data_IF_902095565797
#
_entry.id   IF_902095565797
#
_cell.length_a   1.000
_cell.length_b   1.000
_cell.length_c   1.000
_cell.angle_alpha   90.00
_cell.angle_beta   90.00
_cell.angle_gamma   90.00
#
_symmetry.space_group_name_H-M   'P 1'
#
loop_
_entity.id
_entity.type
_entity.pdbx_description
1 polymer ?
#
# COMPACT_ATOMS: atom_id res chain seq x y z
N UNK A 1 34.06 -5.72 9.86
CA UNK A 1 33.01 -7.08 9.39
C UNK A 1 31.81 -6.48 9.16
N UNK A 2 31.52 -5.45 10.61
CA UNK A 2 29.89 -5.57 11.05
C UNK A 2 29.35 -4.14 10.18
N UNK A 3 30.88 -2.93 10.05
CA UNK A 3 30.38 -1.91 9.52
C UNK A 3 30.44 -2.04 8.10
N UNK A 4 31.36 -2.96 6.89
CA UNK A 4 31.54 -3.65 5.92
C UNK A 4 30.08 -4.29 5.25
N UNK A 5 29.41 -4.99 6.19
CA UNK A 5 27.93 -5.34 6.00
C UNK A 5 26.36 -4.90 5.94
N UNK A 6 26.99 -3.48 6.65
CA UNK A 6 25.80 -2.79 6.85
C UNK A 6 26.13 -1.73 5.65
N UNK A 7 27.43 -1.43 5.35
CA UNK A 7 27.57 -0.40 3.93
C UNK A 7 27.14 -1.21 3.01
N UNK A 8 27.56 -2.57 3.03
CA UNK A 8 26.75 -3.27 1.72
C UNK A 8 25.03 -3.28 1.28
N UNK A 9 24.50 -3.62 2.77
CA UNK A 9 23.31 -3.40 2.46
C UNK A 9 22.62 -1.72 2.48
N UNK A 10 22.98 -0.60 2.68
CA UNK A 10 22.54 0.60 2.88
C UNK A 10 22.48 0.92 1.49
N UNK A 11 23.88 0.37 0.37
CA UNK A 11 24.19 0.50 -0.87
C UNK A 11 23.71 -0.11 -1.59
N UNK A 12 23.17 -1.75 -1.06
CA UNK A 12 21.81 -2.38 -1.87
C UNK A 12 20.39 -1.86 -2.22
N UNK A 13 20.09 -0.85 -0.69
CA UNK A 13 18.82 -0.36 -1.18
C UNK A 13 18.96 0.74 -1.77
N UNK A 14 19.67 1.85 -1.96
CA UNK A 14 19.97 3.01 -2.29
C UNK A 14 19.85 2.54 -3.94
N UNK A 15 20.34 1.37 -4.44
CA UNK A 15 20.33 0.42 -5.93
C UNK A 15 18.48 0.74 -5.85
N UNK A 16 17.90 0.39 -4.90
CA UNK A 16 16.59 0.59 -5.62
C UNK A 16 15.97 1.74 -5.27
N UNK A 17 15.59 2.75 -6.85
CA UNK A 17 15.54 3.89 -6.58
C UNK A 17 14.24 4.47 -6.06
N UNK A 18 14.82 4.39 -4.53
CA UNK A 18 13.71 4.83 -3.14
C UNK A 18 13.29 6.48 -3.79
N UNK A 19 11.60 6.42 -4.40
CA UNK A 19 11.66 8.47 -4.75
C UNK A 19 10.58 8.26 -3.62
N UNK A 20 11.51 9.62 -2.95
CA UNK A 20 10.47 10.15 -1.42
C UNK A 20 9.70 10.31 -1.84
N UNK A 21 8.50 9.57 -1.16
CA UNK A 21 6.98 9.50 -1.29
C UNK A 21 6.60 9.61 0.20
N UNK A 22 5.67 11.12 -0.31
CA UNK A 22 5.17 12.02 1.03
C UNK A 22 4.13 11.31 1.39
N UNK A 23 3.87 10.88 2.88
CA UNK A 23 2.61 10.15 3.79
C UNK A 23 1.43 10.58 3.52
N UNK A 24 1.41 12.56 2.91
CA UNK A 24 0.31 13.04 2.28
C UNK A 24 -0.23 12.39 0.91
N UNK A 25 1.03 11.81 0.30
CA UNK A 25 0.37 11.58 -1.33
C UNK A 25 -0.57 9.67 -0.79
N UNK A 26 0.04 9.61 0.28
CA UNK A 26 -0.30 7.27 0.46
C UNK A 26 -1.59 7.92 1.27
N UNK A 27 -1.56 9.01 1.78
CA UNK A 27 -3.15 9.15 2.87
C UNK A 27 -4.12 9.73 1.52
N UNK A 28 -3.73 10.46 0.67
CA UNK A 28 -4.77 11.08 -0.30
C UNK A 28 -5.17 10.45 -1.26
N UNK A 29 -4.47 8.62 -1.74
CA UNK A 29 -4.96 7.94 -2.18
C UNK A 29 -5.53 6.70 -1.39
N UNK A 30 -5.27 6.75 -0.12
CA UNK A 30 -6.40 5.77 0.83
C UNK A 30 -7.76 6.59 1.24
N UNK A 31 -7.74 7.70 1.31
CA UNK A 31 -9.41 9.14 0.87
C UNK A 31 -9.62 8.52 -0.15
N UNK A 32 -8.68 8.41 -1.49
CA UNK A 32 -9.68 8.24 -2.75
C UNK A 32 -10.51 7.04 -3.41
N UNK A 33 -10.01 5.82 -2.17
CA UNK A 33 -10.12 4.40 -2.66
C UNK A 33 -11.53 4.54 -1.79
N UNK A 34 -11.51 5.07 -0.42
CA UNK A 34 -12.48 5.25 -0.20
C UNK A 34 -13.90 5.62 -0.52
N UNK A 35 -13.97 6.93 -1.23
CA UNK A 35 -14.58 7.58 -1.89
C UNK A 35 -15.31 6.77 -2.70
N UNK A 36 -13.99 6.12 -3.88
CA UNK A 36 -14.45 4.99 -4.66
C UNK A 36 -15.25 4.19 -4.25
N UNK A 37 -14.87 3.45 -2.63
CA UNK A 37 -16.01 2.13 -2.39
C UNK A 37 -17.09 2.38 -2.38
N UNK A 38 -17.58 3.71 -1.49
CA UNK A 38 -18.86 4.62 -1.23
C UNK A 38 -19.62 4.42 -2.67
N UNK A 39 -19.12 5.03 -3.54
CA UNK A 39 -19.79 5.29 -4.80
C UNK A 39 -19.97 3.75 -5.67
N UNK A 40 -18.94 2.90 -5.31
CA UNK A 40 -19.34 1.38 -6.14
C UNK A 40 -20.73 0.86 -5.37
N UNK A 41 -20.29 0.81 -4.07
CA UNK A 41 -21.87 0.94 -3.23
C UNK A 41 -22.83 1.02 -3.74
N UNK A 42 -23.13 2.34 -4.19
CA UNK A 42 -23.99 3.15 -4.81
C UNK A 42 -24.50 2.76 -5.73
N UNK A 43 -23.58 2.40 -6.84
CA UNK A 43 -24.13 2.05 -7.78
C UNK A 43 -24.10 0.40 -8.24
N UNK A 44 -23.88 -0.16 -7.23
CA UNK A 44 -23.96 -1.74 -7.22
C UNK A 44 -25.53 -2.12 -6.55
N UNK A 45 -25.83 -1.26 -5.76
CA UNK A 45 -27.31 -1.11 -5.01
C UNK A 45 -28.39 -0.56 -6.19
N UNK A 46 -28.10 0.37 -7.22
CA UNK A 46 -28.60 0.50 -7.92
C UNK A 46 -28.90 -0.40 -9.28
N UNK A 47 -28.34 -0.64 -10.45
CA UNK A 47 -27.96 -1.99 -10.88
C UNK A 47 -28.67 -3.30 -10.10
N UNK A 48 -29.08 -3.94 -9.24
CA UNK A 48 -29.58 -4.44 -8.02
C UNK A 48 -30.76 -3.95 -8.01
N UNK A 49 -31.30 -2.98 -8.44
CA UNK A 49 -32.94 -2.85 -7.85
C UNK A 49 -33.03 -2.57 -9.72
N UNK A 50 -32.28 -2.38 -10.86
CA UNK A 50 -32.70 -2.77 -11.96
C UNK A 50 -32.79 -3.62 -12.61
N UNK A 51 -32.03 -4.35 -11.96
CA UNK A 51 -32.12 -6.00 -12.75
C UNK A 51 -33.21 -6.33 -12.10
N UNK A 52 -33.95 -6.23 -10.80
CA UNK A 52 -35.33 -6.81 -10.43
C UNK A 52 -36.01 -6.05 -10.85
N UNK A 53 -36.34 -5.12 -11.23
CA UNK A 53 -37.26 -4.42 -11.78
C UNK A 53 -37.19 -5.04 -13.17
N UNK A 54 -36.30 -5.27 -14.49
CA UNK A 54 -35.92 -6.16 -15.58
C UNK A 54 -36.70 -7.60 -15.24
N UNK A 55 -36.41 -8.43 -14.48
CA UNK A 55 -37.18 -9.36 -14.05
C UNK A 55 -38.31 -9.16 -13.60
N UNK A 56 -38.93 -8.99 -12.99
CA UNK A 56 -40.26 -8.61 -12.62
C UNK A 56 -41.48 -8.20 -14.01
N UNK A 57 -40.88 -6.64 -14.74
CA UNK A 57 -41.18 -6.49 -16.13
C UNK A 57 -41.14 -7.96 -17.54
N UNK A 58 -40.06 -8.44 -17.42
CA UNK A 58 -39.99 -9.77 -18.47
C UNK A 58 -40.89 -10.31 -17.87
N UNK A 59 -40.91 -11.05 -16.44
CA UNK A 59 -42.30 -12.07 -15.89
C UNK A 59 -43.76 -11.53 -16.25
N UNK A 60 -44.17 -10.27 -15.83
CA UNK A 60 -45.04 -9.68 -16.98
C UNK A 60 -45.69 -9.91 -18.34
N UNK A 61 -44.40 -9.74 -18.94
CA UNK A 61 -44.34 -9.57 -20.24
C UNK A 61 -44.88 -11.50 -20.44
N UNK A 62 -44.12 -12.00 -20.47
CA UNK A 62 -44.30 -13.22 -20.92
C UNK A 62 -45.52 -14.45 -20.12
N UNK A 63 -46.41 -13.45 -19.24
CA UNK A 63 -47.33 -14.19 -18.48
C UNK A 63 -48.56 -13.87 -19.57
N UNK A 64 -48.35 -12.61 -20.12
CA UNK A 64 -48.96 -11.76 -20.94
C UNK A 64 -48.75 -12.82 -22.28
N UNK A 65 -47.92 -13.01 -22.93
CA UNK A 65 -47.81 -14.04 -24.30
C UNK A 65 -48.05 -15.49 -23.70
N UNK A 66 -48.50 -15.94 -22.61
CA UNK A 66 -48.57 -17.41 -22.14
C UNK A 66 -50.16 -17.89 -22.30
N UNK A 67 -51.09 -16.03 -21.97
CA UNK A 67 -52.39 -15.81 -21.97
C UNK A 67 -52.90 -15.58 -23.39
N UNK A 68 -54.09 -16.09 -23.79
CA UNK A 68 -55.22 -16.08 -24.74
C UNK A 68 -55.82 -14.59 -24.63
N UNK A 69 -54.86 -13.68 -25.05
CA UNK A 69 -55.29 -12.30 -25.36
C UNK A 69 -55.84 -11.80 -26.69
N UNK A 70 -57.23 -11.17 -26.61
CA UNK A 70 -57.68 -10.75 -27.54
C UNK A 70 -57.50 -9.22 -27.51
N UNK A 71 -56.88 -8.75 -28.43
CA UNK A 71 -57.04 -7.04 -28.32
C UNK A 71 -58.57 -6.16 -28.74
N UNK A 72 -59.02 -6.97 -29.13
CA UNK A 72 -60.81 -6.46 -29.41
C UNK A 72 -61.79 -6.89 -28.44
N UNK A 73 -61.26 -7.52 -27.61
CA UNK A 73 -62.16 -8.00 -26.45
C UNK A 73 -61.95 -6.89 -25.21
N UNK A 74 -62.93 -6.18 -24.98
CA UNK A 74 -63.23 -5.23 -23.78
C UNK A 74 -62.73 -5.74 -22.96
N UNK A 75 -62.91 -6.73 -22.31
CA UNK A 75 -62.45 -7.39 -21.19
C UNK A 75 -61.20 -7.20 -20.93
N UNK A 76 -60.70 -8.02 -21.88
CA UNK A 76 -58.94 -8.15 -22.20
C UNK A 76 -58.24 -6.88 -21.66
N UNK A 77 -59.21 -5.62 -22.41
CA UNK A 77 -57.92 -4.32 -22.79
C UNK A 77 -58.12 -3.54 -21.74
N UNK A 78 -59.09 -3.94 -20.51
CA UNK A 78 -59.58 -3.05 -19.82
C UNK A 78 -58.92 -4.22 -18.17
N UNK A 79 -58.29 -5.57 -18.38
CA UNK A 79 -57.74 -5.90 -17.61
C UNK A 79 -56.75 -5.35 -16.85
N UNK A 80 -56.43 -4.85 -15.53
CA UNK A 80 -55.41 -4.48 -14.96
C UNK A 80 -53.56 -4.88 -15.46
N UNK A 81 -53.77 -6.24 -15.33
CA UNK A 81 -52.60 -7.27 -15.75
C UNK A 81 -51.81 -6.86 -17.49
N UNK A 82 -53.15 -6.90 -18.34
CA UNK A 82 -52.61 -6.30 -19.17
C UNK A 82 -52.34 -5.19 -19.77
N UNK A 83 -52.69 -3.87 -19.05
CA UNK A 83 -52.19 -3.00 -18.86
C UNK A 83 -51.00 -2.84 -18.25
N UNK A 84 -50.78 -3.19 -17.23
CA UNK A 84 -49.53 -3.64 -16.86
C UNK A 84 -47.96 -4.01 -17.38
N UNK A 85 -48.63 -5.53 -18.33
CA UNK A 85 -47.80 -5.75 -18.98
C UNK A 85 -47.50 -4.98 -20.39
N UNK A 86 -48.27 -4.27 -20.97
CA UNK A 86 -48.27 -3.16 -22.00
C UNK A 86 -46.95 -2.11 -21.74
N UNK A 87 -47.27 -1.82 -20.28
CA UNK A 87 -46.57 -0.41 -19.79
C UNK A 87 -44.96 -1.21 -19.55
N UNK A 88 -45.44 -2.28 -19.02
CA UNK A 88 -44.10 -3.46 -18.90
C UNK A 88 -42.87 -3.48 -20.47
N UNK A 89 -43.43 -3.74 -21.19
CA UNK A 89 -42.67 -3.73 -22.70
C UNK A 89 -42.42 -2.22 -22.95
N UNK A 90 -42.85 -1.15 -22.73
CA UNK A 90 -42.25 -0.13 -22.98
C UNK A 90 -41.16 0.58 -22.43
N UNK A 91 -41.20 -0.40 -20.99
CA UNK A 91 -40.23 0.73 -19.60
C UNK A 91 -38.81 -0.19 -19.89
N UNK A 92 -39.38 -1.84 -20.07
CA UNK A 92 -38.56 -2.47 -20.06
C UNK A 92 -36.86 -2.26 -21.42
N UNK A 93 -36.95 -1.90 -22.62
CA UNK A 93 -35.95 -1.58 -23.37
C UNK A 93 -35.31 -0.32 -22.44
N UNK A 94 -36.12 0.66 -21.75
CA UNK A 94 -35.50 1.74 -20.98
C UNK A 94 -34.49 1.08 -19.73
N UNK A 95 -34.91 0.32 -19.15
CA UNK A 95 -34.57 0.17 -17.99
C UNK A 95 -33.25 -0.88 -17.84
N UNK A 96 -33.31 -1.82 -19.16
CA UNK A 96 -32.00 -2.61 -19.50
C UNK A 96 -30.76 -1.68 -19.95
N UNK A 97 -31.05 -0.77 -20.55
CA UNK A 97 -30.22 0.46 -21.47
C UNK A 97 -29.69 0.97 -19.65
N UNK A 98 -30.53 1.52 -19.00
CA UNK A 98 -29.74 1.98 -17.76
C UNK A 98 -29.15 1.25 -16.86
N UNK A 99 -29.57 0.12 -16.58
CA UNK A 99 -28.71 -1.07 -16.46
C UNK A 99 -27.30 -1.57 -17.01
N UNK A 100 -27.09 -1.39 -18.29
CA UNK A 100 -26.34 -1.34 -18.70
C UNK A 100 -25.19 -0.29 -18.25
N UNK A 101 -25.66 0.77 -18.92
CA UNK A 101 -25.11 1.97 -18.33
C UNK A 101 -24.67 2.00 -16.68
N UNK A 102 -25.60 1.54 -15.87
CA UNK A 102 -24.37 1.45 -14.57
C UNK A 102 -23.93 0.18 -14.25
N UNK A 103 -24.10 -0.74 -14.67
CA UNK A 103 -22.65 -1.91 -15.31
C UNK A 103 -21.60 -1.50 -15.73
N UNK A 104 -21.59 -0.64 -16.94
CA UNK A 104 -20.23 0.04 -17.50
C UNK A 104 -19.65 0.85 -16.22
N UNK A 105 -20.32 1.83 -15.57
CA UNK A 105 -19.83 2.70 -14.24
C UNK A 105 -19.50 2.28 -13.22
N UNK A 106 -20.01 0.95 -12.20
CA UNK A 106 -19.51 -0.02 -12.09
C UNK A 106 -18.00 -0.70 -12.57
N UNK A 107 -17.95 -1.07 -12.92
CA UNK A 107 -16.67 -1.79 -13.71
C UNK A 107 -15.57 -0.43 -13.89
N UNK A 108 -15.63 0.60 -14.36
CA UNK A 108 -15.18 1.58 -14.58
C UNK A 108 -14.84 2.37 -12.97
N UNK A 109 -15.47 1.81 -12.15
CA UNK A 109 -15.24 2.85 -10.68
C UNK A 109 -14.20 1.80 -9.29
N UNK A 110 -14.30 0.73 -10.27
CA UNK A 110 -13.96 -0.89 -9.93
C UNK A 110 -12.45 -1.00 -10.37
N UNK A 111 -12.38 -0.66 -11.72
CA UNK A 111 -11.33 -0.91 -12.25
C UNK A 111 -9.88 0.42 -11.72
N UNK A 112 -10.64 1.60 -11.73
CA UNK A 112 -9.67 3.05 -11.05
C UNK A 112 -9.75 2.69 -9.17
N UNK A 113 -10.80 2.08 -8.70
CA UNK A 113 -10.09 1.42 -7.14
C UNK A 113 -9.08 0.44 -7.32
N UNK A 114 -8.57 -0.47 -8.42
CA UNK A 114 -7.92 -1.29 -8.11
C UNK A 114 -6.23 -0.83 -8.67
N UNK A 115 -6.56 0.11 -9.25
CA UNK A 115 -4.96 1.12 -9.56
C UNK A 115 -4.59 1.74 -8.50
N UNK A 116 -5.97 2.41 -8.18
CA UNK A 116 -5.28 3.46 -6.74
C UNK A 116 -4.66 2.32 -5.71
N UNK A 117 -5.15 0.92 -5.39
CA UNK A 117 -5.34 0.11 -4.43
C UNK A 117 -3.38 -0.05 -4.77
N UNK A 118 -3.02 -0.47 -6.25
CA UNK A 118 -1.73 -0.89 -6.20
C UNK A 118 -0.63 0.36 -6.24
N UNK A 119 -1.27 1.55 -6.58
CA UNK A 119 -0.77 2.61 -5.93
C UNK A 119 -0.24 2.48 -4.67
N UNK A 120 -1.12 2.70 -3.58
CA UNK A 120 -0.72 2.56 -2.25
C UNK A 120 -0.03 1.48 -1.70
N UNK A 121 -0.01 0.07 -2.76
CA UNK A 121 0.89 -1.25 -2.37
C UNK A 121 2.49 -0.34 -2.41
N UNK A 122 2.55 -0.34 -3.50
CA UNK A 122 3.94 0.51 -4.01
C UNK A 122 4.51 1.48 -3.33
N UNK A 123 3.73 2.44 -3.04
CA UNK A 123 3.74 3.51 -1.71
C UNK A 123 4.22 2.92 -0.24
N UNK A 124 3.69 1.99 0.25
CA UNK A 124 3.89 0.97 1.51
C UNK A 124 5.21 0.77 1.30
N UNK A 125 5.81 0.32 -0.02
CA UNK A 125 6.72 -0.58 0.17
C UNK A 125 7.76 0.08 0.51
N UNK A 126 8.27 1.59 -0.47
CA UNK A 126 8.84 2.41 -0.55
C UNK A 126 8.67 3.13 0.73
N UNK A 127 8.21 3.53 1.48
CA UNK A 127 8.07 3.74 2.73
C UNK A 127 8.82 2.73 4.01
N UNK A 128 8.10 1.99 3.61
CA UNK A 128 9.09 0.52 4.48
C UNK A 128 10.34 0.29 3.91
N UNK A 129 11.03 0.48 2.77
CA UNK A 129 12.57 0.78 2.37
C UNK A 129 13.03 1.93 3.09
N UNK A 130 12.72 3.04 2.65
CA UNK A 130 12.94 4.03 3.39
C UNK A 130 13.53 4.11 4.82
N UNK A 131 12.04 3.41 5.45
CA UNK A 131 12.12 3.26 6.86
C UNK A 131 13.72 2.25 7.34
N UNK A 132 13.55 1.64 6.51
CA UNK A 132 14.74 0.45 6.45
C UNK A 132 16.19 0.68 6.44
N UNK A 133 16.33 1.53 5.10
CA UNK A 133 17.37 2.24 5.13
C UNK A 133 18.07 3.48 6.21
N UNK A 134 16.95 4.71 6.46
CA UNK A 134 17.32 5.32 7.62
C UNK A 134 18.07 4.11 8.66
N UNK A 135 17.40 3.60 9.69
CA UNK A 135 17.69 2.21 10.51
C UNK A 135 19.28 2.11 10.08
N UNK A 136 19.12 1.27 8.88
CA UNK A 136 20.54 1.25 8.91
C UNK A 136 21.75 2.15 8.85
N UNK A 137 21.17 3.29 8.48
CA UNK A 137 22.39 4.44 8.47
C UNK A 137 22.60 5.06 10.01
N UNK A 138 21.42 5.10 10.89
CA UNK A 138 21.92 5.25 12.09
C UNK A 138 22.56 3.70 13.06
N UNK A 139 22.54 3.20 12.18
CA UNK A 139 23.28 2.15 13.07
C UNK A 139 25.02 1.99 12.79
N UNK A 140 24.49 2.51 11.75
CA UNK A 140 26.30 2.19 11.12
C UNK A 140 26.73 3.62 11.90
N UNK A 141 26.12 4.75 11.84
CA UNK A 141 26.67 6.04 12.65
C UNK A 141 27.15 5.76 14.25
N UNK A 142 26.55 4.69 15.03
CA UNK A 142 26.62 4.52 16.09
C UNK A 142 28.01 3.45 16.23
N UNK A 143 27.85 2.63 15.05
CA UNK A 143 29.52 1.69 15.15
C UNK A 143 30.44 2.53 14.76
N UNK A 144 30.14 3.50 13.73
CA UNK A 144 31.31 4.59 13.73
C UNK A 144 32.02 5.50 14.65
N UNK A 145 30.89 5.38 15.15
CA UNK A 145 31.43 6.36 16.39
C UNK A 145 31.99 5.61 17.70
N UNK A 146 31.24 4.02 18.10
CA UNK A 146 32.01 3.56 19.09
C UNK A 146 33.41 3.08 18.60
N UNK A 147 34.14 2.83 17.27
CA UNK A 147 35.38 2.81 16.63
C UNK A 147 35.96 3.11 16.99
N UNK A 148 36.12 4.98 16.69
CA UNK A 148 36.47 6.26 16.75
C UNK A 148 36.73 5.76 18.36
N UNK A 149 36.16 5.62 19.30
CA UNK A 149 36.20 5.84 20.66
C UNK A 149 37.02 4.66 20.89
N UNK A 150 36.88 3.66 20.28
CA UNK A 150 38.19 2.50 20.78
C UNK A 150 39.22 2.67 19.99
N UNK A 151 39.43 3.35 18.48
CA UNK A 151 40.77 3.65 18.59
C UNK A 151 41.66 4.36 19.65
N UNK A 152 40.89 5.54 19.69
CA UNK A 152 41.28 6.96 20.97
C UNK A 152 41.68 5.91 21.89
N UNK A 153 40.51 4.79 22.89
CA UNK A 153 41.11 4.32 23.90
C UNK A 153 42.49 3.12 23.36
N UNK A 154 42.86 2.53 22.17
CA UNK A 154 43.85 1.89 22.16
C UNK A 154 44.73 2.85 21.85
N UNK A 155 44.92 3.62 21.51
CA UNK A 155 46.11 4.88 21.05
C UNK A 155 46.72 5.30 22.76
N UNK A 156 45.54 5.67 23.36
CA UNK A 156 45.90 6.12 24.96
C UNK A 156 46.91 4.91 25.38
N UNK A 157 46.36 3.47 25.56
CA UNK A 157 47.00 2.46 25.75
C UNK A 157 48.44 1.97 25.38
N UNK A 158 48.65 1.83 24.11
CA UNK A 158 49.58 1.92 23.62
C UNK A 158 50.85 3.02 24.34
N UNK A 159 50.74 4.43 24.22
CA UNK A 159 51.10 5.56 24.64
C UNK A 159 51.61 5.07 26.10
N UNK A 160 50.51 4.69 27.28
CA UNK A 160 50.92 4.27 28.48
C UNK A 160 52.31 2.91 28.43
N UNK A 161 51.81 1.83 27.40
CA UNK A 161 52.82 0.96 27.29
C UNK A 161 54.24 1.56 27.12
N UNK A 162 54.32 2.24 25.97
CA UNK A 162 55.87 2.97 25.80
C UNK A 162 56.38 3.80 26.82
N UNK A 163 55.60 4.48 27.48
CA UNK A 163 56.00 5.21 29.04
C UNK A 163 56.29 3.74 30.05
N UNK A 164 55.22 3.33 30.51
CA UNK A 164 55.68 2.24 31.02
C UNK A 164 57.23 1.60 30.86
N UNK A 165 57.35 0.81 29.74
CA UNK A 165 58.89 0.08 28.77
C UNK A 165 60.01 1.50 28.94
N UNK A 166 59.77 2.59 28.99
CA UNK A 166 61.14 3.60 29.11
C UNK A 166 61.14 3.67 30.47
N UNK A 167 60.09 3.57 31.34
CA UNK A 167 60.51 3.97 33.10
C UNK A 167 61.14 2.26 33.26
N UNK A 168 60.58 1.15 33.30
CA UNK A 168 61.97 -0.07 33.54
C UNK A 168 62.64 -0.01 32.71
N UNK A 169 62.90 0.19 31.64
CA UNK A 169 64.50 0.74 31.39
C UNK A 169 65.37 1.32 32.01
N UNK A 170 64.58 2.72 32.55
CA UNK A 170 65.54 3.59 33.54
C UNK A 170 65.68 3.24 34.77
N UNK A 171 64.50 2.38 35.40
CA UNK A 171 64.84 1.67 36.71
C UNK A 171 65.97 0.83 36.80
N UNK A 172 65.88 -0.09 35.59
CA UNK A 172 66.74 -1.54 35.66
C UNK A 172 68.71 -0.46 35.61
N UNK A 173 68.59 0.41 34.56
CA UNK A 173 69.81 1.16 34.75
C UNK A 173 70.24 1.97 35.76
N UNK A 174 69.33 2.63 36.42
CA UNK A 174 69.60 3.11 37.95
C UNK A 174 69.88 2.14 38.60
N UNK A 175 69.53 1.08 38.82
CA UNK A 175 69.73 -0.37 39.74
C UNK A 175 71.35 -0.64 39.34
N UNK A 176 71.68 -0.74 37.96
CA UNK A 176 72.87 -1.16 37.90
C UNK A 176 74.02 0.05 38.35
N UNK A 177 74.15 1.43 38.30
CA UNK A 177 74.45 2.48 38.59
C UNK A 177 74.59 2.31 40.58
N UNK A 178 73.89 1.89 40.94
CA UNK A 178 73.41 1.95 42.03
C UNK A 178 74.75 0.53 43.16
N UNK A 179 74.76 -0.45 42.28
CA UNK A 179 75.27 -1.77 42.38
C UNK A 179 76.89 -1.50 41.53
N UNK A 180 77.32 -0.32 41.22
CA UNK A 180 78.64 0.22 40.65
C UNK A 180 78.98 0.95 41.64
N UNK A 181 78.13 1.66 42.75
CA UNK A 181 78.62 2.34 43.35
C UNK A 181 79.15 2.36 45.17
N UNK A 182 78.26 0.68 45.45
CA UNK A 182 78.74 0.04 46.16
C UNK A 182 79.98 -0.75 45.92
#
# INVERSE_FOLDING_TARGET
>A
IQIEELENKINLLNDESIESISINQLNLNKNKKEILNKDIKIVTKELTQLEQLIKIQQQKIDHLLTHEYDHTCRYCTSNIFVKEAEEAKIELPKNKKLADIAFTKQFDLQTNRDIIQDTILKYQEQIDLSNKLEKFELQLQVLESDLQTKESELETTNERQELFKKNETAIIHNKSIDEKIK
#
